data_IF_521063542095
#
_entry.id   IF_521063542095
#
_cell.length_a   1.000
_cell.length_b   1.000
_cell.length_c   1.000
_cell.angle_alpha   90.00
_cell.angle_beta   90.00
_cell.angle_gamma   90.00
#
_symmetry.space_group_name_H-M   'P 1'
#
loop_
_entity.id
_entity.type
_entity.pdbx_description
1 polymer ?
#
# COMPACT_ATOMS: atom_id res chain seq x y z
N UNK A 1 2.87 -23.20 2.43
CA UNK A 1 2.50 -21.84 2.13
C UNK A 1 4.43 -21.04 2.24
N UNK A 2 4.35 -20.80 0.67
CA UNK A 2 5.88 -19.80 0.90
C UNK A 2 5.97 -19.15 1.56
N UNK A 3 7.44 -18.62 2.51
CA UNK A 3 7.87 -17.96 2.79
C UNK A 3 7.68 -16.94 2.45
N UNK A 4 7.47 -15.66 3.37
CA UNK A 4 7.32 -14.42 2.61
C UNK A 4 8.11 -12.77 3.23
N UNK A 5 8.50 -12.47 3.01
CA UNK A 5 9.20 -11.38 3.66
C UNK A 5 8.76 -9.64 3.14
N UNK A 6 8.09 -9.28 4.23
CA UNK A 6 7.59 -7.74 4.51
C UNK A 6 8.68 -6.62 4.73
N UNK A 7 8.81 -5.30 4.35
CA UNK A 7 9.40 -4.54 4.26
C UNK A 7 8.49 -3.30 4.55
N UNK A 8 9.36 -2.30 5.50
CA UNK A 8 8.57 -1.07 5.04
C UNK A 8 9.58 -0.24 4.21
N UNK A 9 9.37 0.26 2.95
CA UNK A 9 10.13 1.25 2.02
C UNK A 9 9.49 2.59 1.87
N UNK A 10 10.39 3.83 1.68
CA UNK A 10 9.70 5.01 1.23
C UNK A 10 10.40 5.27 -0.64
N UNK A 11 9.00 5.40 -1.20
CA UNK A 11 8.80 5.98 -2.35
C UNK A 11 9.05 7.52 -2.48
N UNK A 12 10.00 8.23 -3.40
CA UNK A 12 9.58 9.48 -3.69
C UNK A 12 8.58 9.70 -4.74
N UNK A 13 7.73 10.19 -4.00
CA UNK A 13 6.67 10.74 -4.75
C UNK A 13 6.41 12.11 -5.36
N UNK A 14 5.44 12.44 -5.71
CA UNK A 14 5.27 13.94 -6.98
C UNK A 14 5.14 14.96 -5.79
N UNK A 15 4.43 15.12 -4.85
CA UNK A 15 4.81 15.73 -3.76
C UNK A 15 5.06 15.22 -2.04
N UNK A 16 6.34 14.55 -2.54
CA UNK A 16 6.88 14.30 -1.03
C UNK A 16 7.03 12.89 -0.96
N UNK A 17 7.73 11.83 0.13
CA UNK A 17 7.67 10.35 0.42
C UNK A 17 6.45 9.77 0.72
N UNK A 18 6.20 8.57 -0.01
CA UNK A 18 4.89 8.02 0.33
C UNK A 18 5.54 6.88 0.61
N UNK A 19 5.66 6.70 2.15
CA UNK A 19 5.72 5.62 3.10
C UNK A 19 4.63 4.22 2.10
N UNK A 20 5.51 3.09 2.37
CA UNK A 20 5.02 1.64 1.58
C UNK A 20 5.35 0.59 2.30
N UNK A 21 4.43 -0.23 2.15
CA UNK A 21 4.73 -1.70 2.65
C UNK A 21 5.10 -2.80 1.22
N UNK A 22 6.35 -3.20 1.19
CA UNK A 22 6.91 -4.21 -0.01
C UNK A 22 6.57 -5.50 0.56
N UNK A 23 6.38 -6.79 -0.30
CA UNK A 23 6.45 -7.79 0.17
C UNK A 23 6.71 -8.58 -0.77
N UNK A 24 7.70 -9.94 -0.77
CA UNK A 24 7.70 -10.78 -1.55
C UNK A 24 8.18 -12.04 -0.98
N UNK A 25 8.00 -13.61 -2.18
CA UNK A 25 8.47 -14.69 -1.60
C UNK A 25 9.92 -14.47 -1.12
N UNK A 26 10.58 -15.10 -0.13
CA UNK A 26 11.70 -15.18 1.11
C UNK A 26 12.90 -15.79 0.16
N UNK A 27 12.48 -16.13 -1.30
CA UNK A 27 13.38 -17.36 -1.95
C UNK A 27 15.14 -16.33 -2.28
N UNK A 28 14.67 -14.93 -2.59
CA UNK A 28 15.30 -14.26 -3.02
C UNK A 28 15.54 -14.04 -4.34
N UNK A 29 14.45 -14.81 -5.15
CA UNK A 29 14.12 -14.37 -6.59
C UNK A 29 12.95 -13.10 -6.91
N UNK A 30 13.55 -12.41 -7.93
CA UNK A 30 12.54 -11.79 -8.73
C UNK A 30 11.15 -12.25 -9.15
N UNK A 31 10.22 -11.15 -8.90
CA UNK A 31 9.00 -11.71 -9.03
C UNK A 31 8.22 -10.56 -9.81
N UNK A 32 7.20 -11.27 -10.73
CA UNK A 32 6.40 -10.19 -10.86
C UNK A 32 5.58 -9.19 -10.41
N UNK A 33 5.50 -7.74 -10.65
CA UNK A 33 5.38 -6.68 -9.74
C UNK A 33 3.70 -6.35 -9.77
N UNK A 34 3.54 -6.56 -8.65
CA UNK A 34 1.70 -5.72 -7.93
C UNK A 34 2.10 -4.03 -7.56
N UNK A 35 1.51 -3.17 -7.74
CA UNK A 35 0.45 -2.35 -7.40
C UNK A 35 -0.53 -2.70 -6.58
N UNK A 36 -0.18 -2.67 -5.08
CA UNK A 36 -2.01 -2.48 -4.38
C UNK A 36 -2.31 -1.26 -4.02
N UNK A 37 -3.66 -0.60 -4.09
CA UNK A 37 -4.12 0.40 -3.73
C UNK A 37 -4.75 -0.23 -2.21
N UNK A 38 -4.46 0.70 -1.53
CA UNK A 38 -5.36 0.04 -0.19
C UNK A 38 -7.21 0.56 -0.56
N UNK A 39 -8.09 0.64 0.26
CA UNK A 39 -9.45 0.73 0.57
C UNK A 39 -9.41 2.00 1.61
N UNK A 40 -10.51 2.84 1.56
CA UNK A 40 -10.54 3.75 1.90
C UNK A 40 -10.38 3.98 3.59
N UNK A 41 -9.96 3.10 4.52
CA UNK A 41 -8.63 2.45 5.57
C UNK A 41 -7.40 2.60 5.70
N UNK A 42 -6.92 3.03 4.52
CA UNK A 42 -5.33 2.98 4.38
C UNK A 42 -4.92 2.14 5.01
N UNK A 43 -3.34 2.01 4.82
CA UNK A 43 -2.14 1.25 5.10
C UNK A 43 -2.35 0.32 6.68
N UNK A 44 -2.90 -0.65 6.92
CA UNK A 44 -2.79 -1.59 8.31
C UNK A 44 -2.62 -3.01 8.25
N UNK A 45 -2.68 -3.61 9.50
CA UNK A 45 -2.44 -4.74 9.51
C UNK A 45 -3.10 -5.81 8.55
N UNK A 46 -4.32 -5.31 8.09
CA UNK A 46 -5.50 -6.59 7.09
C UNK A 46 -5.26 -5.77 5.80
N UNK A 47 -4.47 -4.67 5.56
CA UNK A 47 -3.80 -4.80 4.19
C UNK A 47 -2.42 -5.38 3.74
N UNK A 48 -1.59 -5.54 4.61
CA UNK A 48 -0.25 -6.01 4.56
C UNK A 48 -0.92 -7.38 4.49
N UNK A 49 -1.61 -7.97 5.28
CA UNK A 49 -1.95 -9.47 5.11
C UNK A 49 -2.54 -9.92 3.62
N UNK A 50 -3.18 -9.07 3.25
CA UNK A 50 -3.72 -9.29 1.61
C UNK A 50 -2.77 -9.27 0.83
N UNK A 51 -1.77 -8.22 0.89
CA UNK A 51 -0.74 -8.34 -0.04
C UNK A 51 0.52 -9.58 0.02
N UNK A 52 0.90 -9.64 1.68
CA UNK A 52 1.32 -11.10 1.70
C UNK A 52 0.63 -12.29 1.16
N UNK A 53 -0.46 -12.58 1.07
CA UNK A 53 -0.88 -13.58 0.40
C UNK A 53 -0.83 -13.10 -0.97
N UNK A 54 -0.61 -12.62 -1.61
CA UNK A 54 -0.13 -12.31 -3.04
C UNK A 54 0.93 -12.59 -3.44
N UNK A 55 2.11 -12.27 -2.09
CA UNK A 55 3.42 -12.38 -2.10
C UNK A 55 3.74 -14.07 -1.94
N UNK A 56 3.19 -14.51 -1.15
CA UNK A 56 2.82 -16.19 -0.96
C UNK A 56 2.48 -17.22 -2.59
N UNK A 57 1.79 -16.09 -2.92
CA UNK A 57 1.38 -16.96 -4.86
C UNK A 57 2.10 -16.68 -5.46
N UNK A 58 3.02 -15.53 -5.67
CA UNK A 58 4.51 -15.32 -6.39
C UNK A 58 4.79 -14.18 -6.73
N UNK A 59 4.21 -13.48 -6.55
CA UNK A 59 4.18 -11.94 -6.79
C UNK A 59 5.01 -10.88 -5.45
N UNK A 60 5.74 -9.86 -6.08
CA UNK A 60 6.08 -8.45 -5.33
C UNK A 60 5.43 -8.07 -5.48
N UNK A 61 4.58 -7.67 -4.47
CA UNK A 61 3.87 -6.77 -3.76
C UNK A 61 4.00 -5.52 -3.43
N UNK A 62 3.33 -4.38 -3.91
CA UNK A 62 3.67 -2.52 -3.00
C UNK A 62 2.71 -1.99 -2.60
N UNK A 63 2.47 -2.13 -1.46
CA UNK A 63 1.60 -0.97 -0.90
C UNK A 63 1.46 -0.04 -0.84
N UNK A 64 1.86 1.24 -1.42
CA UNK A 64 1.52 2.76 -0.98
C UNK A 64 0.50 3.16 0.02
N UNK A 65 1.03 4.50 0.84
CA UNK A 65 -0.04 4.98 1.40
C UNK A 65 -0.20 6.11 0.40
N UNK A 66 -1.45 5.76 0.12
CA UNK A 66 -2.29 6.97 -0.76
C UNK A 66 -2.36 8.00 0.01
N UNK A 67 -1.83 7.99 1.23
CA UNK A 67 -2.89 9.13 1.93
C UNK A 67 -1.20 9.96 2.55
N UNK A 68 -0.08 9.67 1.63
CA UNK A 68 0.88 10.00 2.72
C UNK A 68 1.57 11.89 2.73
N UNK A 69 0.46 12.33 1.72
CA UNK A 69 0.57 14.01 2.24
C UNK A 69 -0.51 14.06 3.50
N UNK A 70 -0.90 13.62 4.13
CA UNK A 70 -1.32 13.66 5.27
C UNK A 70 -0.02 13.12 6.59
N UNK A 71 0.57 12.75 6.27
CA UNK A 71 1.87 11.85 7.36
C UNK A 71 2.14 10.52 7.13
N UNK A 72 2.88 9.61 7.40
CA UNK A 72 3.20 8.39 7.68
C UNK A 72 1.83 7.18 8.40
N UNK A 73 1.78 5.94 7.50
CA UNK A 73 0.59 4.64 8.04
C UNK A 73 1.09 4.31 9.49
N UNK A 74 0.14 4.56 10.12
CA UNK A 74 -1.10 4.95 9.68
C UNK A 74 -1.82 6.22 10.29
N UNK A 75 -2.09 7.15 8.84
CA UNK A 75 -2.86 8.08 9.22
C UNK A 75 -3.73 8.69 9.90
N UNK A 76 -4.43 7.57 10.45
CA UNK A 76 -5.89 7.58 11.59
C UNK A 76 -5.56 6.15 12.22
N UNK A 77 -6.28 6.50 13.37
CA UNK A 77 -6.89 5.20 14.14
C UNK A 77 -7.96 4.68 13.22
N UNK A 78 -7.76 3.48 12.98
CA UNK A 78 -9.04 2.61 12.65
C UNK A 78 -8.93 1.34 13.40
N UNK A 79 -10.60 0.75 13.48
CA UNK A 79 -10.36 -0.43 15.00
C UNK A 79 -9.85 -1.49 13.46
N UNK A 80 -9.76 -2.84 13.73
CA UNK A 80 -9.24 -3.81 13.15
C UNK A 80 -10.25 -4.02 12.92
N UNK A 81 -11.30 -4.22 13.32
CA UNK A 81 -12.96 -4.91 12.54
C UNK A 81 -13.94 -3.57 12.73
N UNK A 82 -14.51 -3.25 11.60
CA UNK A 82 -15.45 -2.08 11.21
C UNK A 82 -16.60 -2.59 11.13
N UNK A 83 -17.63 -3.04 12.74
CA UNK A 83 -19.10 -3.52 12.01
C UNK A 83 -20.26 -2.49 11.87
N UNK A 84 -21.27 -2.49 11.52
CA UNK A 84 -22.22 -1.05 10.88
C UNK A 84 -22.41 -0.68 11.32
N UNK A 85 -22.12 -0.95 12.80
CA UNK A 85 -22.13 0.75 13.95
C UNK A 85 -20.98 1.46 13.82
N UNK A 86 -19.63 1.04 13.70
CA UNK A 86 -18.18 2.02 13.51
C UNK A 86 -17.97 2.06 12.54
N UNK A 87 -18.69 1.80 10.93
CA UNK A 87 -18.35 2.36 10.07
C UNK A 87 -19.04 3.83 9.73
N UNK A 88 -19.89 4.13 10.24
CA UNK A 88 -20.68 5.59 10.39
C UNK A 88 -19.53 6.71 10.84
N UNK A 89 -18.98 6.34 12.09
CA UNK A 89 -18.21 7.51 12.54
C UNK A 89 -16.75 7.16 11.70
N UNK A 90 -16.51 6.06 11.48
CA UNK A 90 -14.70 5.67 10.98
C UNK A 90 -14.87 6.63 9.76
N UNK A 91 -16.13 6.02 8.72
CA UNK A 91 -15.99 6.82 7.37
C UNK A 91 -15.62 8.35 7.84
N UNK A 92 -17.16 8.87 9.04
CA UNK A 92 -17.17 10.53 8.95
C UNK A 92 -15.49 10.89 8.91
N UNK A 93 -14.72 10.52 10.24
CA UNK A 93 -13.41 10.82 10.46
C UNK A 93 -12.61 10.57 9.22
N UNK A 94 -12.62 9.74 8.10
CA UNK A 94 -12.11 9.28 6.89
C UNK A 94 -12.18 10.06 6.09
N UNK A 95 -13.72 10.62 5.99
CA UNK A 95 -13.78 11.48 4.79
C UNK A 95 -13.23 12.79 4.40
N UNK A 96 -12.57 13.45 4.93
CA UNK A 96 -11.84 14.76 5.18
C UNK A 96 -10.01 14.34 4.62
N UNK A 97 -9.63 12.75 4.92
CA UNK A 97 -8.40 11.86 4.35
C UNK A 97 -8.69 11.80 2.65
N UNK A 98 -9.75 11.04 2.42
CA UNK A 98 -10.03 10.39 1.43
C UNK A 98 -10.29 11.10 0.18
N UNK A 99 -11.07 12.43 0.56
CA UNK A 99 -11.47 13.56 -0.19
C UNK A 99 -10.17 14.31 -1.15
N UNK A 100 -8.76 13.86 -0.35
CA UNK A 100 -7.57 14.49 -0.88
C UNK A 100 -7.03 13.92 -1.76
N UNK A 101 -7.37 12.54 -2.14
CA UNK A 101 -7.12 11.64 -3.03
C UNK A 101 -8.25 11.72 -4.26
N UNK A 102 -7.57 12.82 -4.71
CA UNK A 102 -8.09 13.43 -6.14
C UNK A 102 -7.77 12.12 -7.39
N UNK A 103 -8.09 11.87 -8.58
CA UNK A 103 -8.16 11.06 -9.54
C UNK A 103 -6.31 11.17 -10.27
N UNK A 104 -6.36 13.04 -10.65
CA UNK A 104 -5.12 13.35 -11.10
C UNK A 104 -3.76 12.93 -9.87
N UNK A 105 -4.42 13.14 -8.56
CA UNK A 105 -2.97 13.37 -7.57
C UNK A 105 -2.84 11.08 -7.42
N UNK A 106 -4.20 10.62 -7.76
CA UNK A 106 -3.98 9.00 -7.73
C UNK A 106 -2.88 8.41 -9.26
N UNK A 107 -3.38 8.94 -10.23
CA UNK A 107 -2.77 8.87 -11.13
C UNK A 107 -1.17 9.73 -11.09
N UNK A 108 -0.89 10.72 -11.04
CA UNK A 108 0.62 11.17 -10.60
C UNK A 108 1.07 10.20 -10.06
N UNK A 109 0.90 10.25 -8.94
CA UNK A 109 1.83 8.89 -7.74
C UNK A 109 1.83 7.52 -8.51
N UNK A 110 0.69 6.88 -9.15
CA UNK A 110 1.37 5.77 -9.68
C UNK A 110 2.43 5.52 -10.46
N UNK A 111 2.37 6.61 -11.50
CA UNK A 111 3.57 6.68 -11.75
C UNK A 111 4.84 6.73 -11.41
N UNK A 112 5.08 7.12 -10.25
CA UNK A 112 6.52 7.01 -9.44
C UNK A 112 6.28 5.71 -8.76
N UNK A 113 5.35 5.09 -7.92
CA UNK A 113 5.05 4.01 -7.26
C UNK A 113 5.23 2.88 -8.73
N UNK A 114 5.07 2.77 -9.89
CA UNK A 114 5.52 1.86 -11.10
C UNK A 114 6.53 2.19 -11.50
N UNK A 115 7.37 2.95 -11.17
CA UNK A 115 8.70 3.41 -11.57
C UNK A 115 9.92 3.21 -10.60
N UNK A 116 9.38 3.24 -9.51
CA UNK A 116 10.28 2.28 -8.25
C UNK A 116 9.87 1.19 -8.20
N UNK A 117 8.91 0.29 -8.20
CA UNK A 117 8.76 -0.95 -8.63
C UNK A 117 9.44 -1.45 -9.58
N UNK A 118 9.52 -0.91 -10.81
CA UNK A 118 10.34 -0.94 -11.72
C UNK A 118 12.14 -1.06 -11.65
N UNK A 119 12.51 0.00 -10.78
CA UNK A 119 13.78 -0.25 -10.21
C UNK A 119 14.26 -0.93 -8.78
N UNK A 120 13.23 -1.48 -8.46
CA UNK A 120 12.97 -2.58 -7.52
C UNK A 120 14.23 -3.52 -7.56
N UNK A 121 15.07 -4.48 -6.86
CA UNK A 121 15.75 -6.22 -6.95
C UNK A 121 14.49 -6.94 -7.06
N UNK A 122 13.62 -6.72 -6.33
CA UNK A 122 12.70 -8.37 -5.52
C UNK A 122 11.89 -8.29 -6.95
N UNK A 123 11.77 -7.61 -7.99
CA UNK A 123 10.54 -7.39 -8.93
C UNK A 123 11.09 -7.29 -10.09
N UNK A 124 9.97 -8.56 -10.97
CA UNK A 124 10.53 -8.77 -12.55
C UNK A 124 9.21 -8.45 -13.22
N UNK A 125 9.76 -8.13 -14.36
CA UNK A 125 9.07 -7.64 -15.38
C UNK A 125 7.70 -8.80 -15.68
N UNK A 126 6.35 -8.32 -15.89
CA UNK A 126 5.17 -8.53 -16.15
C UNK A 126 4.76 -10.02 -17.21
#
# INVERSE_FOLDING_TARGET
>A
MTAVRGTEVDVPAGDGVADAYLTHPADGEPRPAVLFYTDAFGLRPAVRAMADRLAGAGHTVLVPNVFHRRGRAPVTEVPAFVDDRARGPVLRRMMPVMRQLTPERAMRDAGAYLRWLAACPAAADG
#
